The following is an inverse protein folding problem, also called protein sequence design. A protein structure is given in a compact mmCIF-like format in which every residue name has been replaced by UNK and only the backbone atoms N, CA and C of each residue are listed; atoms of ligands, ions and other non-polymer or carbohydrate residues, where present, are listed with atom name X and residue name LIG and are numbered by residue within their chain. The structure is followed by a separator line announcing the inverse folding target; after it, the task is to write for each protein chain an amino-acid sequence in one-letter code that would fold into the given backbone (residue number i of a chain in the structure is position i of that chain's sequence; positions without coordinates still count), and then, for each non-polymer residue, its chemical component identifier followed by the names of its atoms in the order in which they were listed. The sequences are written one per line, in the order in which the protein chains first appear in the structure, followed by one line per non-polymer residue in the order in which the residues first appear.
data_IF_046826413503
#
_entry.id   IF_046826413503
#
_cell.length_a   1.000
_cell.length_b   1.000
_cell.length_c   1.000
_cell.angle_alpha   90.00
_cell.angle_beta   90.00
_cell.angle_gamma   90.00
#
_symmetry.space_group_name_H-M   'P 1'
#
loop_
_entity.id
_entity.type
_entity.pdbx_description
1 polymer ?
#
# COMPACT_ATOMS: atom_id res chain seq x y z
N UNK A 1 -13.74 15.16 -31.83
CA UNK A 1 -14.27 13.65 -31.63
C UNK A 1 -14.58 13.21 -30.74
N UNK A 2 -15.91 12.70 -30.66
CA UNK A 2 -16.60 12.16 -29.27
C UNK A 2 -15.82 11.01 -29.03
N UNK A 3 -14.60 11.18 -28.11
CA UNK A 3 -14.63 9.69 -27.30
C UNK A 3 -15.43 8.30 -27.34
N UNK A 4 -14.96 7.98 -28.30
CA UNK A 4 -15.98 6.54 -28.09
C UNK A 4 -16.25 5.98 -26.30
N UNK A 5 -17.31 6.05 -25.78
CA UNK A 5 -17.54 5.76 -24.58
C UNK A 5 -17.14 3.99 -24.63
N UNK A 6 -16.25 3.59 -23.96
CA UNK A 6 -16.66 2.69 -23.88
C UNK A 6 -17.69 2.02 -23.30
N UNK A 7 -17.82 0.50 -23.33
CA UNK A 7 -18.93 -0.26 -22.46
C UNK A 7 -18.60 0.03 -21.21
N UNK A 8 -19.44 0.00 -20.17
CA UNK A 8 -19.28 -0.19 -18.76
C UNK A 8 -18.43 1.30 -17.97
N UNK A 9 -17.92 2.10 -18.74
CA UNK A 9 -17.58 3.64 -18.58
C UNK A 9 -18.58 4.36 -17.61
N UNK A 10 -20.11 4.25 -17.34
CA UNK A 10 -20.96 4.66 -16.60
C UNK A 10 -20.72 4.10 -14.97
N UNK A 11 -19.84 2.91 -14.99
CA UNK A 11 -20.36 2.14 -13.59
C UNK A 11 -18.70 2.62 -12.83
N UNK A 12 -19.04 3.36 -11.62
CA UNK A 12 -18.46 3.68 -10.67
C UNK A 12 -17.44 2.66 -10.02
N UNK A 13 -17.64 1.25 -9.68
CA UNK A 13 -17.07 0.39 -10.02
C UNK A 13 -15.79 -0.16 -10.75
N UNK A 14 -16.31 -0.54 -12.24
CA UNK A 14 -15.63 -0.61 -13.42
C UNK A 14 -14.39 0.25 -13.12
N UNK A 15 -14.79 1.81 -12.85
CA UNK A 15 -13.46 2.60 -12.87
C UNK A 15 -12.24 2.49 -11.99
N UNK A 16 -13.05 2.21 -10.88
CA UNK A 16 -11.94 2.01 -9.62
C UNK A 16 -10.91 1.06 -10.34
N UNK A 17 -11.45 -0.29 -11.02
CA UNK A 17 -10.74 -1.17 -11.02
C UNK A 17 -10.12 -1.19 -12.11
N UNK A 18 -10.05 0.19 -13.33
CA UNK A 18 -9.10 -0.03 -14.10
C UNK A 18 -8.34 1.42 -13.55
N UNK A 19 -8.60 2.11 -12.35
CA UNK A 19 -7.42 2.77 -11.94
C UNK A 19 -6.49 1.62 -11.16
N UNK A 20 -7.32 0.72 -10.51
CA UNK A 20 -6.17 -0.18 -9.89
C UNK A 20 -5.14 -0.47 -10.76
N UNK A 21 -6.04 -1.05 -12.46
CA UNK A 21 -4.80 -1.86 -12.95
C UNK A 21 -4.00 -0.76 -13.24
N UNK A 22 -3.99 0.79 -14.00
CA UNK A 22 -3.41 1.60 -13.82
C UNK A 22 -2.40 1.79 -12.96
N UNK A 23 -2.54 1.83 -11.46
CA UNK A 23 -1.83 1.85 -10.34
C UNK A 23 -1.13 0.85 -10.77
N UNK A 24 -1.53 -0.35 -10.14
CA UNK A 24 -0.44 -1.74 -10.28
C UNK A 24 0.63 -1.41 -11.79
N UNK A 25 0.15 -1.20 -13.00
CA UNK A 25 1.21 -0.66 -14.26
C UNK A 25 2.46 0.24 -13.67
N UNK A 26 1.82 1.51 -13.18
CA UNK A 26 2.45 2.52 -12.87
C UNK A 26 3.67 2.10 -11.73
N UNK A 27 3.14 1.37 -10.84
CA UNK A 27 4.08 0.93 -9.72
C UNK A 27 5.28 -0.11 -10.08
N UNK A 28 5.35 -0.85 -11.26
CA UNK A 28 6.29 -1.96 -11.27
C UNK A 28 7.18 -0.95 -12.17
N UNK A 29 6.77 0.17 -12.84
CA UNK A 29 7.12 1.05 -13.58
C UNK A 29 8.37 2.00 -12.88
N UNK A 30 7.93 2.97 -11.79
CA UNK A 30 7.89 3.88 -11.43
C UNK A 30 8.01 3.50 -9.79
N UNK A 31 8.01 2.68 -9.23
CA UNK A 31 8.58 2.30 -7.55
C UNK A 31 9.51 1.29 -7.98
N UNK A 32 8.61 -0.26 -7.92
CA UNK A 32 9.97 -1.07 -7.58
C UNK A 32 8.94 -2.70 -8.71
N UNK A 33 9.43 -3.37 -9.54
CA UNK A 33 9.70 -4.77 -10.00
C UNK A 33 9.14 -5.78 -9.46
N UNK A 34 9.71 -5.41 -7.86
CA UNK A 34 9.70 -6.24 -7.22
C UNK A 34 9.24 -6.31 -5.48
N UNK A 35 9.30 -4.72 -5.24
CA UNK A 35 8.59 -5.03 -4.23
C UNK A 35 7.07 -4.04 -4.52
N UNK A 36 6.09 -5.40 -4.18
CA UNK A 36 4.94 -4.77 -4.80
C UNK A 36 4.58 -3.74 -3.66
N UNK A 37 3.09 -2.98 -4.06
CA UNK A 37 2.07 -2.16 -3.43
C UNK A 37 2.07 -2.30 -1.97
N UNK A 38 1.76 -3.93 -1.69
CA UNK A 38 1.15 -4.22 -0.51
C UNK A 38 2.68 -4.52 0.61
N UNK A 39 3.41 -4.86 -0.23
CA UNK A 39 4.75 -4.91 0.17
C UNK A 39 5.34 -4.08 1.01
N UNK A 40 4.95 -2.67 0.39
CA UNK A 40 5.41 -1.23 1.02
C UNK A 40 4.75 -0.71 1.61
N UNK A 41 3.14 -0.93 1.62
CA UNK A 41 2.55 -0.52 2.56
C UNK A 41 2.74 -0.97 3.80
N UNK A 42 3.11 -2.62 4.12
CA UNK A 42 3.61 -3.17 5.24
C UNK A 42 4.91 -2.32 6.16
N UNK A 43 5.66 -2.36 5.29
CA UNK A 43 6.85 -1.26 5.25
C UNK A 43 6.63 0.12 6.19
N UNK A 44 5.80 0.79 5.33
CA UNK A 44 5.59 2.21 5.73
C UNK A 44 4.63 1.64 7.02
N UNK A 45 3.41 0.93 7.61
CA UNK A 45 3.16 1.08 8.66
C UNK A 45 4.14 0.97 9.64
N UNK A 46 5.25 -0.51 9.70
CA UNK A 46 5.78 -0.86 10.71
C UNK A 46 6.95 0.91 10.78
N UNK A 47 7.22 1.23 9.93
CA UNK A 47 8.12 2.62 10.39
C UNK A 47 7.19 3.67 11.33
N UNK A 48 5.69 3.83 10.92
CA UNK A 48 5.22 4.53 12.00
C UNK A 48 4.84 4.08 13.38
N UNK A 49 4.23 2.63 13.31
CA UNK A 49 3.84 1.72 14.23
C UNK A 49 5.04 0.71 14.61
N UNK A 50 6.32 0.79 14.88
CA UNK A 50 6.50 -0.46 15.57
C UNK A 50 6.51 -1.39 16.21
N UNK A 51 6.74 -2.69 16.58
CA UNK A 51 5.92 -3.31 17.28
C UNK A 51 4.84 -3.55 17.07
N UNK A 52 4.06 -3.62 16.00
CA UNK A 52 2.99 -3.43 15.49
C UNK A 52 2.76 -5.35 15.46
N UNK A 53 1.64 -5.97 15.82
CA UNK A 53 0.95 -7.60 15.47
C UNK A 53 0.60 -7.54 14.02
N UNK A 54 0.44 -8.91 13.48
CA UNK A 54 -0.21 -9.71 12.07
C UNK A 54 -1.32 -8.59 12.26
N UNK A 55 -2.48 -8.80 13.40
CA UNK A 55 -3.47 -8.06 13.61
C UNK A 55 -3.56 -6.56 13.35
N UNK A 56 -3.10 -6.30 14.07
CA UNK A 56 -2.51 -4.84 13.71
C UNK A 56 -2.72 -4.59 12.25
N UNK A 57 -1.62 -4.92 11.81
CA UNK A 57 -0.90 -5.21 10.48
C UNK A 57 -2.47 -5.21 9.42
N UNK A 58 -2.93 -5.97 9.72
CA UNK A 58 -4.19 -6.51 8.79
C UNK A 58 -5.20 -5.35 9.08
N UNK A 59 -5.38 -4.90 10.25
CA UNK A 59 -6.77 -3.49 10.83
C UNK A 59 -6.49 -2.29 9.96
N UNK A 60 -4.89 -2.06 9.84
CA UNK A 60 -4.14 -0.62 9.43
C UNK A 60 -4.28 -0.76 8.11
N UNK A 61 -4.09 -2.04 7.21
CA UNK A 61 -4.42 -2.10 5.90
C UNK A 61 -5.53 -2.66 5.34
N UNK A 62 -6.65 -3.08 5.91
CA UNK A 62 -7.53 -3.36 5.59
C UNK A 62 -7.16 -4.96 4.59
N UNK A 63 -6.91 -5.83 5.59
CA UNK A 63 -6.06 -7.19 4.37
C UNK A 63 -6.69 -7.79 5.50
N UNK A 64 -6.79 -9.00 5.08
CA UNK A 64 -7.12 -10.23 5.66
C UNK A 64 -5.89 -10.99 6.50
N UNK A 65 -6.18 -11.54 7.38
CA UNK A 65 -4.71 -12.54 8.12
C UNK A 65 -4.44 -13.69 6.99
N UNK A 66 -5.01 -14.11 6.27
CA UNK A 66 -3.99 -14.46 5.34
C UNK A 66 -2.93 -14.19 4.37
N UNK A 67 -3.48 -12.93 4.23
CA UNK A 67 -2.93 -12.02 3.04
C UNK A 67 -1.66 -11.34 3.94
N UNK A 68 -2.01 -10.91 5.35
CA UNK A 68 -0.72 -10.60 5.94
C UNK A 68 0.12 -11.44 6.35
N UNK A 69 -0.80 -12.48 6.65
CA UNK A 69 0.95 -13.56 6.87
C UNK A 69 1.69 -14.04 5.67
N UNK A 70 1.27 -14.24 4.50
CA UNK A 70 2.05 -14.40 3.23
C UNK A 70 2.81 -12.84 3.26
N UNK A 71 2.87 -11.65 3.22
CA UNK A 71 3.44 -10.82 3.03
C UNK A 71 4.47 -10.90 4.29
N UNK A 72 4.46 -10.83 5.07
CA UNK A 72 4.34 -10.81 6.32
C UNK A 72 6.04 -12.22 6.16
N UNK A 73 5.92 -13.29 5.57
CA UNK A 73 6.67 -14.08 5.59
C UNK A 73 7.73 -13.86 4.32
N UNK A 74 7.60 -13.27 3.26
CA UNK A 74 8.52 -12.59 2.70
C UNK A 74 8.77 -11.83 2.91
N UNK A 75 8.31 -10.73 3.64
CA UNK A 75 9.19 -9.45 3.74
C UNK A 75 10.51 -10.13 5.01
N UNK A 76 10.04 -11.07 5.50
CA UNK A 76 11.18 -11.80 7.00
C UNK A 76 12.09 -12.66 6.34
N UNK A 77 11.92 -13.29 5.36
CA UNK A 77 12.78 -14.39 4.36
C UNK A 77 13.50 -13.33 3.65
N UNK A 78 13.40 -12.08 3.25
CA UNK A 78 14.25 -11.42 3.13
C UNK A 78 15.23 -10.21 3.55
N UNK A 79 15.15 -10.40 5.13
CA UNK A 79 15.67 -9.93 6.12
C UNK A 79 15.25 -8.50 6.44
N UNK A 80 14.21 -7.97 5.79
CA UNK A 80 13.13 -6.77 6.05
C UNK A 80 12.55 -6.43 7.24
N UNK A 81 12.08 -7.54 7.67
CA UNK A 81 11.55 -7.24 9.00
C UNK A 81 11.85 -8.40 9.81
N UNK A 82 11.85 -8.04 11.61
CA UNK A 82 12.42 -8.99 11.95
C UNK A 82 10.63 -9.74 13.19
N UNK A 83 10.59 -10.62 13.26
CA UNK A 83 9.55 -11.21 14.62
C UNK A 83 10.45 -11.42 15.74
N UNK A 84 10.03 -10.48 16.84
CA UNK A 84 9.93 -10.59 18.08
C UNK A 84 8.83 -10.77 19.10
N UNK A 85 9.62 -11.75 20.28
CA UNK A 85 8.13 -11.85 21.26
C UNK A 85 8.24 -10.81 21.97
N UNK A 86 6.41 -10.38 22.46
CA UNK A 86 6.04 -9.15 22.62
C UNK A 86 6.57 -9.40 23.99
N UNK A 87 7.12 -7.76 24.99
CA UNK A 87 7.43 -7.45 26.13
C UNK A 87 6.80 -8.00 27.28
N UNK A 88 5.37 -8.25 27.23
CA UNK A 88 4.14 -7.94 27.97
C UNK A 88 3.54 -9.79 27.85
N UNK A 89 3.33 -9.74 26.64
CA UNK A 89 3.37 -11.39 26.55
C UNK A 89 3.92 -11.97 25.59
N UNK A 90 5.00 -13.02 25.67
CA UNK A 90 5.99 -13.46 25.20
C UNK A 90 4.75 -14.81 23.80
N UNK A 91 3.50 -14.71 24.06
CA UNK A 91 3.23 -15.91 22.84
C UNK A 91 2.55 -14.82 22.41
N UNK A 92 2.67 -13.60 21.67
CA UNK A 92 2.21 -12.63 20.67
C UNK A 92 3.40 -12.22 20.16
N UNK A 93 3.99 -12.11 19.04
CA UNK A 93 4.77 -11.69 18.11
C UNK A 93 4.59 -10.03 17.96
N UNK A 94 5.43 -9.62 18.29
CA UNK A 94 5.68 -7.87 17.56
C UNK A 94 6.58 -8.27 15.70
N UNK A 95 6.32 -7.33 15.04
CA UNK A 95 6.91 -7.21 13.89
C UNK A 95 7.80 -5.75 14.14
N UNK A 96 9.11 -5.71 13.60
CA UNK A 96 9.55 -4.32 13.44
C UNK A 96 10.12 -4.37 12.01
N UNK A 97 10.57 -3.25 11.18
CA UNK A 97 11.69 -3.21 10.37
C UNK A 97 13.01 -3.55 11.43
N UNK A 98 13.95 -4.43 9.84
CA UNK A 98 15.86 -4.21 10.08
C UNK A 98 15.91 -2.93 9.79
N UNK A 99 17.47 -3.07 9.69
CA UNK A 99 17.59 -1.63 8.75
C UNK A 99 17.72 -1.79 7.73
N UNK A 100 18.07 -2.74 7.16
CA UNK A 100 17.14 -3.33 5.59
C UNK A 100 16.24 -2.89 5.05
N UNK A 101 15.23 -3.26 5.59
CA UNK A 101 13.62 -2.64 5.76
C UNK A 101 13.51 -1.61 5.45
N UNK A 102 14.01 -0.40 6.59
CA UNK A 102 13.90 0.92 7.08
C UNK A 102 14.68 1.31 5.47
N UNK A 103 16.10 0.94 5.35
CA UNK A 103 16.55 1.41 4.27
C UNK A 103 15.68 1.21 2.67
N UNK A 104 15.28 0.32 2.67
CA UNK A 104 14.19 0.03 1.20
C UNK A 104 13.19 1.02 1.04
N UNK A 105 12.36 1.17 2.32
CA UNK A 105 11.61 1.74 2.61
C UNK A 105 11.48 3.17 2.44
N UNK A 106 12.89 3.55 2.69
CA UNK A 106 13.15 5.06 2.74
C UNK A 106 13.77 5.26 0.98
N UNK A 107 14.26 4.28 0.47
CA UNK A 107 14.86 4.33 -0.66
C UNK A 107 13.46 4.49 -1.79
N UNK A 108 12.36 3.66 -1.20
CA UNK A 108 11.17 3.75 -2.08
C UNK A 108 10.10 4.88 -1.98
N UNK A 109 10.13 5.65 -1.06
CA UNK A 109 8.91 6.73 -0.26
C UNK A 109 9.17 7.72 -1.70
N UNK A 110 10.20 7.93 -2.33
CA UNK A 110 10.00 9.14 -3.16
C UNK A 110 9.38 9.02 -4.23
N UNK A 111 9.67 7.76 -4.75
CA UNK A 111 9.51 6.74 -5.83
C UNK A 111 7.77 6.76 -5.84
N UNK A 112 7.08 6.49 -4.64
CA UNK A 112 5.81 6.32 -4.16
C UNK A 112 5.39 7.51 -4.25
N UNK A 113 6.13 9.36 -4.12
CA UNK A 113 5.19 10.31 -4.61
C UNK A 113 5.48 10.38 -5.82
N UNK A 114 6.24 9.90 -6.56
CA UNK A 114 6.46 10.03 -7.91
C UNK A 114 5.22 9.72 -8.82
N UNK A 115 4.73 8.40 -8.06
CA UNK A 115 3.57 7.32 -8.76
C UNK A 115 2.06 7.79 -8.03
N UNK A 116 2.23 8.73 -7.48
CA UNK A 116 1.16 9.29 -6.91
C UNK A 116 0.88 10.89 -7.91
N UNK A 117 1.84 11.42 -8.68
CA UNK A 117 1.72 12.60 -9.35
C UNK A 117 0.93 12.18 -10.68
N UNK A 118 2.07 10.55 -11.00
CA UNK A 118 2.04 10.10 -12.34
C UNK A 118 0.43 9.58 -12.36
N UNK A 119 -0.45 9.18 -11.73
CA UNK A 119 -1.73 8.63 -11.18
C UNK A 119 -2.39 9.66 -11.68
N UNK A 120 -2.19 10.87 -10.97
CA UNK A 120 -3.17 12.00 -11.22
C UNK A 120 -2.53 13.55 -11.82
N UNK A 121 -1.94 13.12 -12.89
CA UNK A 121 -1.29 13.99 -13.32
C UNK A 121 -2.52 14.87 -14.10
N UNK A 122 -3.63 14.34 -14.79
CA UNK A 122 -4.93 15.15 -15.40
C UNK A 122 -5.79 15.80 -14.42
N UNK A 123 -5.13 16.07 -13.01
CA UNK A 123 -5.82 16.56 -12.20
C UNK A 123 -5.53 17.76 -11.75
N UNK A 124 -5.88 18.46 -11.69
CA UNK A 124 -5.67 19.98 -10.56
C UNK A 124 -5.42 19.25 -9.07
N UNK A 125 -4.42 20.02 -8.38
CA UNK A 125 -4.43 19.96 -6.77
C UNK A 125 -5.41 20.06 -6.44
N UNK A 126 -6.49 21.29 -6.64
CA UNK A 126 -8.17 20.73 -5.97
C UNK A 126 -8.63 19.51 -6.23
N UNK A 127 -8.63 19.28 -7.19
CA UNK A 127 -9.02 17.74 -7.70
C UNK A 127 -8.39 16.33 -7.46
N UNK A 128 -7.20 16.76 -7.04
CA UNK A 128 -6.81 15.58 -6.22
C UNK A 128 -6.62 15.56 -5.01
N UNK A 129 -7.10 16.41 -3.91
CA UNK A 129 -7.45 16.49 -3.17
C UNK A 129 -9.32 16.27 -3.19
N UNK A 130 -9.78 16.95 -3.60
CA UNK A 130 -11.55 16.15 -4.05
C UNK A 130 -11.29 15.04 -4.35
N UNK A 131 -10.35 14.08 -5.25
CA UNK A 131 -10.37 12.67 -5.44
C UNK A 131 -10.51 11.89 -4.07
N UNK A 132 -9.35 12.52 -3.48
CA UNK A 132 -9.15 12.11 -1.87
C UNK A 132 -9.97 11.91 -0.76
N UNK A 133 -10.71 12.68 -0.94
CA UNK A 133 -12.07 13.09 0.06
C UNK A 133 -13.03 12.12 -0.56
N UNK A 134 -13.30 11.92 -1.50
CA UNK A 134 -14.23 11.08 -2.54
C UNK A 134 -13.96 9.78 -1.93
N UNK A 135 -12.97 9.20 -2.22
CA UNK A 135 -12.76 8.34 -2.00
C UNK A 135 -12.79 7.54 -0.57
N UNK A 136 -12.63 8.32 0.22
CA UNK A 136 -12.24 8.41 2.08
C UNK A 136 -14.23 7.97 2.24
N UNK A 137 -14.59 9.00 1.48
CA UNK A 137 -16.05 8.85 1.81
C UNK A 137 -16.89 7.11 1.50
N UNK A 138 -16.03 6.88 0.44
CA UNK A 138 -16.73 5.33 -0.44
C UNK A 138 -15.95 4.49 1.19
N UNK A 139 -14.57 5.04 1.07
CA UNK A 139 -14.09 3.55 2.59
C UNK A 139 -14.46 3.47 3.94
N UNK A 140 -15.52 4.72 4.16
CA UNK A 140 -16.08 4.78 5.38
C UNK A 140 -17.01 4.32 5.41
N UNK A 141 -16.97 3.45 7.05
CA UNK A 141 -18.08 2.32 7.62
C UNK A 141 -19.10 3.24 8.01
#
# INVERSE_FOLDING_TARGET
PAATRRPLDGLAGHLVRRVQQRHTALWAEVVSPVVTGPQYAVLAVLAEQPGSSQRELGAALDLDASTIAGLVARLDSRGQISREPDEVDARKKTLRLTPAGETLRASLAPRVDALQDALTDALTQAEREQLRDLLHRILAD
#
